data_IF_373218767498
#
_entry.id   IF_373218767498
#
_cell.length_a   1.000
_cell.length_b   1.000
_cell.length_c   1.000
_cell.angle_alpha   90.00
_cell.angle_beta   90.00
_cell.angle_gamma   90.00
#
_symmetry.space_group_name_H-M   'P 1'
#
loop_
_entity.id
_entity.type
_entity.pdbx_description
1 polymer ?
#
# COMPACT_ATOMS: atom_id res chain seq x y z
N UNK A 1 -52.04 17.82 -3.11
CA UNK A 1 -52.29 16.46 -3.02
C UNK A 1 -51.03 15.90 -3.89
N UNK A 2 -50.64 16.08 -4.79
CA UNK A 2 -49.81 15.70 -5.62
C UNK A 2 -48.39 15.52 -5.65
N UNK A 3 -47.67 16.57 -4.62
CA UNK A 3 -46.61 16.84 -4.11
C UNK A 3 -45.92 15.46 -3.17
N UNK A 4 -46.52 14.88 -2.82
CA UNK A 4 -46.48 14.12 -1.43
C UNK A 4 -46.18 12.48 -2.19
N UNK A 5 -46.42 12.21 -3.07
CA UNK A 5 -46.70 11.13 -3.83
C UNK A 5 -44.88 10.76 -4.81
N UNK A 6 -44.48 12.29 -5.07
CA UNK A 6 -43.70 12.15 -5.64
C UNK A 6 -42.30 12.72 -4.88
N UNK A 7 -42.69 13.25 -3.53
CA UNK A 7 -41.68 13.44 -2.53
C UNK A 7 -41.17 12.11 -1.96
N UNK A 8 -42.34 11.00 -1.76
CA UNK A 8 -42.04 9.98 -1.22
C UNK A 8 -40.37 9.33 -1.62
N UNK A 9 -40.58 8.51 -2.79
CA UNK A 9 -39.65 7.74 -3.66
C UNK A 9 -38.45 8.55 -3.86
N UNK A 10 -38.61 10.08 -3.98
CA UNK A 10 -37.55 10.86 -4.12
C UNK A 10 -36.82 11.23 -2.69
N UNK A 11 -37.60 11.27 -1.82
CA UNK A 11 -36.61 10.72 -0.11
C UNK A 11 -36.23 9.44 0.32
N UNK A 12 -36.71 8.69 -0.44
CA UNK A 12 -36.51 7.26 0.13
C UNK A 12 -34.56 7.35 -0.74
N UNK A 13 -34.79 7.46 -2.16
CA UNK A 13 -33.70 8.05 -2.95
C UNK A 13 -32.71 8.45 -1.96
N UNK A 14 -32.63 9.57 -1.65
CA UNK A 14 -31.48 10.51 -0.95
C UNK A 14 -31.16 9.95 -0.03
N UNK A 15 -32.42 9.28 1.34
CA UNK A 15 -31.79 8.66 2.21
C UNK A 15 -31.21 7.47 2.20
N UNK A 16 -31.19 6.63 0.53
CA UNK A 16 -30.25 5.49 0.21
C UNK A 16 -29.21 6.22 -0.43
N UNK A 17 -29.30 7.05 -1.02
CA UNK A 17 -27.86 7.51 -1.78
C UNK A 17 -26.87 8.03 -1.07
N UNK A 18 -27.28 9.16 0.11
CA UNK A 18 -26.33 9.86 0.57
C UNK A 18 -25.38 9.14 1.49
N UNK A 19 -25.73 8.32 2.11
CA UNK A 19 -25.01 7.40 2.84
C UNK A 19 -24.29 6.10 1.94
N UNK A 20 -24.79 5.82 0.95
CA UNK A 20 -23.78 4.60 0.20
C UNK A 20 -23.15 5.75 -0.25
N UNK A 21 -23.03 7.18 -1.01
CA UNK A 21 -21.98 8.01 -1.22
C UNK A 21 -20.98 8.37 -0.22
N UNK A 22 -21.75 8.61 1.03
CA UNK A 22 -20.57 8.93 2.12
C UNK A 22 -19.78 7.53 2.38
N UNK A 23 -20.44 6.73 2.58
CA UNK A 23 -19.52 5.24 2.82
C UNK A 23 -18.34 4.85 2.15
N UNK A 24 -18.56 5.22 0.60
CA UNK A 24 -17.48 4.84 -0.56
C UNK A 24 -17.02 6.02 -0.12
N UNK A 25 -17.17 7.14 0.19
CA UNK A 25 -16.33 8.45 0.06
C UNK A 25 -14.98 8.14 1.26
N UNK A 26 -15.85 7.84 2.06
CA UNK A 26 -14.73 7.60 3.41
C UNK A 26 -13.98 6.83 2.85
N UNK A 27 -14.81 5.41 2.83
CA UNK A 27 -13.48 3.91 2.50
C UNK A 27 -12.79 4.29 1.32
N UNK A 28 -12.88 5.02 0.30
CA UNK A 28 -11.72 5.26 -1.10
C UNK A 28 -10.47 6.06 -0.69
N UNK A 29 -11.17 7.19 0.64
CA UNK A 29 -10.18 7.89 0.79
C UNK A 29 -9.16 7.52 1.68
N UNK A 30 -9.45 6.37 2.56
CA UNK A 30 -8.86 5.38 3.67
C UNK A 30 -7.91 4.17 2.73
N UNK A 31 -8.39 3.81 1.89
CA UNK A 31 -7.64 3.05 1.29
C UNK A 31 -6.43 3.44 0.29
N UNK A 32 -7.17 4.56 -0.30
CA UNK A 32 -6.04 5.03 -1.24
C UNK A 32 -4.22 5.37 -0.81
N UNK A 33 -4.40 5.77 0.60
CA UNK A 33 -3.33 6.39 1.37
C UNK A 33 -2.66 5.41 2.16
N UNK A 34 -3.50 4.58 2.74
CA UNK A 34 -2.46 3.15 3.00
C UNK A 34 -2.44 1.97 2.09
N UNK A 35 -2.71 2.19 0.95
CA UNK A 35 -2.08 1.39 -0.14
C UNK A 35 -1.07 1.74 -0.96
N UNK A 36 -0.27 3.43 -0.84
CA UNK A 36 0.55 4.31 -1.40
C UNK A 36 1.49 4.09 -0.35
N UNK A 37 1.10 4.25 1.07
CA UNK A 37 2.28 4.07 1.74
C UNK A 37 3.04 2.22 1.56
N UNK A 38 2.15 1.50 1.98
CA UNK A 38 2.54 -0.13 2.04
C UNK A 38 3.08 0.27 1.07
N UNK A 39 3.28 0.41 -0.59
CA UNK A 39 3.55 0.30 -1.85
C UNK A 39 5.25 0.94 -1.68
N UNK A 40 5.23 1.90 -1.03
CA UNK A 40 6.47 2.83 -0.96
C UNK A 40 7.40 1.89 0.49
N UNK A 41 6.91 1.75 1.48
CA UNK A 41 7.30 0.59 2.42
C UNK A 41 8.10 -0.57 2.10
N UNK A 42 7.11 -1.33 0.47
CA UNK A 42 7.74 -2.37 -0.20
C UNK A 42 9.52 -1.77 -0.71
N UNK A 43 8.95 -0.89 -1.45
CA UNK A 43 9.96 -0.38 -2.11
C UNK A 43 11.10 0.04 -2.12
N UNK A 44 10.80 0.48 -0.52
CA UNK A 44 12.04 1.11 0.43
C UNK A 44 13.14 -0.39 1.24
N UNK A 45 12.29 -1.53 1.25
CA UNK A 45 12.65 -2.59 1.88
C UNK A 45 13.52 -3.17 0.67
N UNK A 46 12.98 -3.33 -0.66
CA UNK A 46 13.18 -4.09 -1.59
C UNK A 46 14.93 -2.98 -2.13
N UNK A 47 14.95 -1.86 -1.75
CA UNK A 47 16.22 -1.17 -1.92
C UNK A 47 17.66 -1.14 -0.88
N UNK A 48 16.59 -1.25 0.44
CA UNK A 48 17.84 -2.23 1.06
C UNK A 48 18.13 -3.28 1.54
N UNK A 49 17.15 -4.36 0.89
CA UNK A 49 18.10 -5.27 0.61
C UNK A 49 18.96 -5.55 -0.50
N UNK A 50 18.47 -4.78 -1.89
CA UNK A 50 19.85 -4.37 -2.81
C UNK A 50 21.23 -4.07 -2.17
N UNK A 51 21.04 -3.03 -1.02
CA UNK A 51 22.20 -2.56 -0.67
C UNK A 51 22.56 -3.50 0.29
N UNK A 52 22.15 -3.99 1.09
CA UNK A 52 22.76 -4.99 1.88
C UNK A 52 23.27 -6.36 1.33
N UNK A 53 22.82 -6.91 -0.14
CA UNK A 53 23.65 -7.89 -1.03
C UNK A 53 24.65 -7.38 -1.61
N UNK A 54 25.00 -6.12 -1.83
CA UNK A 54 26.06 -5.48 -2.27
C UNK A 54 27.27 -5.53 -1.51
N UNK A 55 27.24 -4.61 -0.12
CA UNK A 55 27.50 -4.98 0.42
C UNK A 55 28.35 -5.88 1.10
N UNK A 56 27.73 -7.44 1.31
CA UNK A 56 27.78 -8.08 1.24
C UNK A 56 28.77 -9.15 0.04
N UNK A 57 28.50 -8.37 -0.83
CA UNK A 57 29.36 -9.21 -1.96
C UNK A 57 30.71 -8.56 -1.71
N UNK A 58 30.57 -6.98 -1.63
CA UNK A 58 31.92 -6.58 -1.42
C UNK A 58 33.05 -7.23 0.15
N UNK A 59 32.01 -7.55 1.13
CA UNK A 59 32.89 -7.96 2.15
C UNK A 59 33.23 -9.45 1.85
N UNK A 60 32.74 -10.48 0.88
CA UNK A 60 33.08 -11.65 0.38
C UNK A 60 34.00 -11.41 -0.58
N UNK A 61 33.99 -10.31 -1.70
CA UNK A 61 35.09 -10.27 -2.23
C UNK A 61 36.58 -10.22 -1.29
N UNK A 62 36.89 -9.03 0.09
CA UNK A 62 38.03 -8.76 0.65
C UNK A 62 37.99 -9.65 1.40
N UNK A 63 36.99 -10.79 1.65
CA UNK A 63 37.04 -11.86 2.98
C UNK A 63 37.85 -13.04 1.95
N UNK A 64 37.62 -13.25 0.03
CA UNK A 64 38.73 -13.76 -0.46
C UNK A 64 39.97 -13.71 -0.65
N UNK A 65 39.99 -12.23 -0.83
CA UNK A 65 41.08 -11.77 -0.81
C UNK A 65 42.14 -12.13 0.10
N UNK A 66 41.43 -11.66 1.44
CA UNK A 66 42.35 -11.98 2.66
C UNK A 66 42.51 -13.51 2.83
N UNK A 67 41.72 -14.17 2.38
CA UNK A 67 41.33 -15.65 3.40
C UNK A 67 40.76 -16.70 2.40
N UNK A 68 41.71 -16.93 1.28
CA UNK A 68 41.11 -17.55 0.14
C UNK A 68 40.23 -18.99 0.01
N UNK A 69 40.86 -19.90 1.61
CA UNK A 69 40.01 -21.28 1.69
C UNK A 69 38.83 -20.89 2.89
N UNK A 70 38.79 -19.65 3.41
CA UNK A 70 37.65 -19.93 4.19
C UNK A 70 35.86 -20.37 3.82
N UNK A 71 36.02 -20.22 2.67
CA UNK A 71 34.70 -21.26 2.11
C UNK A 71 34.74 -22.85 2.15
N UNK A 72 35.85 -23.63 2.62
CA UNK A 72 36.33 -24.78 2.22
C UNK A 72 36.04 -25.69 3.77
N UNK A 73 35.21 -24.84 4.64
CA UNK A 73 35.07 -25.56 6.11
C UNK A 73 33.04 -26.16 6.06
#
# INVERSE_FOLDING_TARGET
MSTLFLAIPLTLFILFVLPVWLWLHYNNRQRGDLNQNEQQRLQQLSADAARMRERIQALEDILDAEHPNWRDR
#
